data_IF_021252607920
#
_entry.id   IF_021252607920
#
_cell.length_a   1.000
_cell.length_b   1.000
_cell.length_c   1.000
_cell.angle_alpha   90.00
_cell.angle_beta   90.00
_cell.angle_gamma   90.00
#
_symmetry.space_group_name_H-M   'P 1'
#
loop_
_entity.id
_entity.type
_entity.pdbx_description
1 polymer ?
#
# COMPACT_ATOMS: atom_id res chain seq x y z
N UNK A 1 0.06 -14.15 -8.34
CA UNK A 1 0.10 -13.52 -7.34
C UNK A 1 1.01 -12.24 -8.04
N UNK A 2 0.12 -11.09 -7.19
CA UNK A 2 0.03 -9.43 -7.37
C UNK A 2 0.85 -9.17 -6.01
N UNK A 3 1.92 -8.88 -6.36
CA UNK A 3 2.94 -8.32 -5.11
C UNK A 3 3.09 -6.83 -4.91
N UNK A 4 2.88 -6.04 -4.32
CA UNK A 4 2.57 -4.53 -4.02
C UNK A 4 3.96 -4.43 -3.04
N UNK A 5 4.70 -3.95 -3.51
CA UNK A 5 5.85 -3.47 -2.55
C UNK A 5 6.05 -2.10 -2.40
N UNK A 6 5.85 -1.34 -1.19
CA UNK A 6 5.89 0.02 -1.04
C UNK A 6 7.31 0.02 0.19
N UNK A 7 7.68 1.29 -0.12
CA UNK A 7 8.75 1.68 0.47
C UNK A 7 8.46 3.08 0.73
N UNK A 8 8.88 3.68 2.34
CA UNK A 8 7.84 5.31 2.69
C UNK A 8 9.06 5.70 3.75
N UNK A 9 8.38 7.11 3.97
CA UNK A 9 9.16 7.80 4.87
C UNK A 9 7.94 8.67 5.10
N UNK A 10 8.26 8.99 6.94
CA UNK A 10 7.07 9.80 7.67
C UNK A 10 7.55 11.15 7.46
N UNK A 11 6.64 11.92 7.84
CA UNK A 11 6.88 13.25 7.79
C UNK A 11 8.26 13.70 9.03
N UNK A 12 8.57 14.93 8.90
CA UNK A 12 9.23 15.72 10.80
C UNK A 12 7.68 15.68 11.13
N UNK A 13 8.67 15.28 12.83
CA UNK A 13 7.81 15.87 13.58
C UNK A 13 6.65 14.13 13.71
N UNK A 14 6.67 13.64 13.02
CA UNK A 14 5.77 11.99 13.27
C UNK A 14 6.12 11.62 14.64
N UNK A 15 5.71 11.16 15.88
CA UNK A 15 6.19 10.73 16.80
C UNK A 15 6.01 9.07 16.63
N UNK A 16 6.63 8.56 17.42
CA UNK A 16 7.03 6.85 18.02
C UNK A 16 6.08 6.20 18.11
N UNK A 17 4.91 6.99 18.85
CA UNK A 17 3.47 6.28 18.85
C UNK A 17 2.48 6.82 17.57
N UNK A 18 2.49 7.64 17.06
CA UNK A 18 1.71 7.81 16.07
C UNK A 18 2.41 6.70 14.66
N UNK A 19 3.81 6.94 14.46
CA UNK A 19 4.05 5.36 13.90
C UNK A 19 3.96 4.27 14.40
N UNK A 20 3.67 3.63 15.57
CA UNK A 20 3.24 2.35 16.06
C UNK A 20 1.90 2.53 15.53
N UNK A 21 1.22 3.63 16.05
CA UNK A 21 -0.41 3.12 15.17
C UNK A 21 -1.05 3.13 14.19
N UNK A 22 -0.04 3.66 13.22
CA UNK A 22 -0.12 3.55 12.16
C UNK A 22 0.40 2.21 11.20
N UNK A 23 1.29 1.54 11.68
CA UNK A 23 2.29 0.27 11.55
C UNK A 23 1.27 -0.95 11.85
N UNK A 24 0.40 -0.52 12.81
CA UNK A 24 -0.85 -1.76 12.80
C UNK A 24 -1.91 -1.35 12.68
N UNK A 25 -2.42 -0.56 11.64
CA UNK A 25 -3.55 -0.27 10.87
C UNK A 25 -2.97 -0.82 9.37
N UNK A 26 -2.16 -0.64 9.29
CA UNK A 26 -1.81 -1.11 8.27
C UNK A 26 -1.85 -2.62 8.06
N UNK A 27 -0.98 -3.13 9.32
CA UNK A 27 -0.78 -4.44 9.44
C UNK A 27 -2.23 -5.45 10.00
N UNK A 28 -3.49 -4.29 10.25
CA UNK A 28 -4.83 -5.12 9.88
C UNK A 28 -5.00 -5.29 9.01
N UNK A 29 -4.88 -4.55 8.21
CA UNK A 29 -5.26 -4.42 6.60
C UNK A 29 -4.50 -5.85 5.79
N UNK A 30 -3.49 -5.89 6.01
CA UNK A 30 -2.79 -6.90 5.89
C UNK A 30 -2.91 -8.77 6.17
N UNK A 31 -3.82 -8.50 6.92
CA UNK A 31 -4.05 -9.71 8.06
C UNK A 31 -5.31 -10.01 6.92
N UNK A 32 -5.83 -9.26 6.46
CA UNK A 32 -6.98 -9.64 5.30
C UNK A 32 -7.46 -10.87 4.85
N UNK A 33 -8.21 -11.48 4.34
CA UNK A 33 -8.35 -13.59 4.31
C UNK A 33 -7.86 -13.22 2.29
N UNK A 34 -7.84 -12.02 1.85
CA UNK A 34 -7.25 -11.86 0.52
C UNK A 34 -5.81 -11.42 -0.04
N UNK A 35 -5.35 -11.77 1.50
CA UNK A 35 -3.84 -11.46 1.69
C UNK A 35 -3.17 -13.09 1.74
N UNK A 36 -2.41 -13.65 1.16
CA UNK A 36 -1.66 -14.88 1.11
C UNK A 36 -0.22 -14.31 2.12
N UNK A 37 0.04 -13.21 1.74
CA UNK A 37 1.68 -13.20 2.81
C UNK A 37 1.74 -11.68 2.86
N UNK A 38 2.22 -11.35 3.89
CA UNK A 38 2.99 -10.20 3.99
C UNK A 38 4.36 -9.66 4.50
N UNK A 39 4.81 -8.79 4.51
CA UNK A 39 5.81 -8.43 5.38
C UNK A 39 6.09 -6.71 5.88
N UNK A 40 5.79 -6.47 6.80
CA UNK A 40 5.81 -4.67 7.61
C UNK A 40 6.88 -4.49 8.77
N UNK A 41 7.91 -3.73 8.21
CA UNK A 41 8.87 -3.36 9.21
C UNK A 41 9.97 -2.28 8.60
N UNK A 42 11.09 -1.86 9.44
CA UNK A 42 12.04 -0.79 9.42
C UNK A 42 12.82 -1.39 7.62
N UNK A 43 12.80 -0.64 6.90
CA UNK A 43 13.73 -0.49 5.81
C UNK A 43 15.47 -0.56 6.16
N UNK A 44 16.01 -1.15 5.30
CA UNK A 44 17.44 -1.42 5.35
C UNK A 44 18.12 -1.51 4.33
N UNK A 45 18.01 -0.80 2.77
CA UNK A 45 18.25 -0.89 2.14
C UNK A 45 18.92 0.66 1.86
N UNK A 46 19.45 1.13 0.59
CA UNK A 46 20.18 2.19 0.60
C UNK A 46 20.20 3.29 1.20
N UNK A 47 20.66 4.17 2.42
CA UNK A 47 20.48 5.19 2.97
C UNK A 47 20.26 6.75 2.02
N UNK A 48 20.51 6.90 0.75
CA UNK A 48 20.79 7.58 0.46
C UNK A 48 19.29 8.03 -0.49
N UNK A 49 18.26 6.77 -0.16
CA UNK A 49 17.08 6.81 -1.11
C UNK A 49 15.83 7.58 0.21
N UNK A 50 16.67 8.03 1.20
CA UNK A 50 15.82 8.20 2.57
C UNK A 50 13.91 7.51 2.80
N UNK A 51 14.17 6.56 2.23
CA UNK A 51 13.24 5.35 3.10
C UNK A 51 13.44 4.98 4.24
N UNK A 52 12.56 4.95 5.26
CA UNK A 52 12.62 4.35 6.47
C UNK A 52 11.86 3.26 7.11
N UNK A 53 10.68 2.70 6.34
CA UNK A 53 10.42 1.70 6.19
C UNK A 53 9.42 1.22 5.09
N UNK A 54 9.42 -0.26 4.81
CA UNK A 54 8.89 -0.83 3.82
C UNK A 54 7.56 -1.88 4.05
N UNK A 55 6.91 -2.13 3.09
CA UNK A 55 5.53 -2.89 3.15
C UNK A 55 5.71 -3.80 2.30
N UNK A 56 5.03 -4.99 2.19
CA UNK A 56 5.23 -6.14 1.49
C UNK A 56 3.59 -7.09 1.31
N UNK A 57 2.89 -6.80 0.21
CA UNK A 57 1.44 -7.75 0.43
C UNK A 57 1.57 -8.23 -0.87
N UNK A 58 1.10 -9.40 -0.61
CA UNK A 58 1.52 -10.56 -2.17
C UNK A 58 0.11 -11.35 -2.02
N UNK A 59 -0.95 -10.65 -3.07
CA UNK A 59 -2.61 -11.46 -3.10
C UNK A 59 -2.28 -12.49 -4.28
N UNK A 60 -3.08 -13.48 -4.30
CA UNK A 60 -3.08 -14.35 -5.10
C UNK A 60 -3.19 -14.49 -6.70
N UNK A 61 -4.64 -13.65 -6.40
CA UNK A 61 -4.96 -13.29 -7.78
C UNK A 61 -6.05 -11.63 -8.49
N UNK A 62 -6.55 -11.59 -8.94
CA UNK A 62 -7.46 -10.24 -9.25
C UNK A 62 -8.41 -10.37 -8.45
N UNK A 63 -9.15 -11.25 -8.68
CA UNK A 63 -10.62 -11.29 -7.70
C UNK A 63 -10.41 -11.36 -6.29
N UNK A 64 -9.09 -11.66 -5.70
CA UNK A 64 -8.85 -10.85 -3.77
C UNK A 64 -8.45 -10.20 -4.01
N UNK A 65 -7.39 -9.16 -4.97
CA UNK A 65 -7.33 -7.83 -5.51
C UNK A 65 -8.35 -6.66 -5.23
N UNK A 66 -9.32 -7.52 -6.18
CA UNK A 66 -10.94 -6.83 -5.94
C UNK A 66 -11.46 -6.66 -4.68
N UNK A 67 -11.48 -7.69 -4.24
CA UNK A 67 -11.86 -7.62 -2.34
C UNK A 67 -11.09 -7.01 -1.53
N UNK A 68 -9.50 -7.35 -1.95
CA UNK A 68 -8.48 -6.16 -1.05
C UNK A 68 -9.06 -5.07 -1.13
N UNK A 69 -9.09 -4.23 -2.37
CA UNK A 69 -9.45 -2.74 -2.49
C UNK A 69 -10.94 -2.29 -1.40
N UNK A 70 -11.67 -3.34 -1.58
CA UNK A 70 -13.27 -3.05 -1.03
C UNK A 70 -13.27 -3.31 0.26
N UNK A 71 -12.16 -3.86 0.98
CA UNK A 71 -12.11 -4.24 2.69
C UNK A 71 -12.39 -2.19 2.85
N UNK A 72 -13.33 -1.87 3.51
CA UNK A 72 -13.37 -0.56 4.40
C UNK A 72 -12.28 -0.50 5.58
N UNK A 73 -11.13 -1.26 5.89
CA UNK A 73 -10.05 -0.85 6.73
C UNK A 73 -8.93 -0.73 5.79
N UNK A 74 -9.15 -1.17 4.38
CA UNK A 74 -7.77 -0.57 3.88
C UNK A 74 -8.21 0.81 2.91
N UNK A 75 -9.19 1.37 2.60
CA UNK A 75 -9.64 3.18 2.72
C UNK A 75 -9.25 3.65 4.04
N UNK A 76 -10.21 2.73 5.12
CA UNK A 76 -9.79 3.85 6.61
C UNK A 76 -8.18 3.48 6.74
N UNK A 77 -7.57 2.79 6.80
CA UNK A 77 -6.16 2.52 6.71
C UNK A 77 -5.48 3.87 6.06
N UNK A 78 -5.19 3.75 4.40
CA UNK A 78 -4.74 4.98 3.66
C UNK A 78 -5.32 6.58 4.25
N UNK A 79 -6.27 6.67 4.90
CA UNK A 79 -6.94 8.11 5.47
C UNK A 79 -5.70 8.23 6.90
N UNK A 80 -5.25 7.30 7.02
CA UNK A 80 -4.71 7.55 8.48
C UNK A 80 -2.95 7.37 7.97
N UNK A 81 -2.79 6.91 7.38
CA UNK A 81 -1.39 6.34 6.81
C UNK A 81 -0.59 7.95 5.71
N UNK A 82 -1.71 7.82 4.65
CA UNK A 82 -0.83 8.34 3.80
C UNK A 82 -0.73 10.38 4.20
N UNK A 83 -1.25 10.70 4.64
CA UNK A 83 -1.37 11.86 5.44
C UNK A 83 0.39 12.02 6.57
N UNK A 84 0.60 11.22 7.30
CA UNK A 84 1.81 11.09 8.07
C UNK A 84 2.98 10.88 6.78
N UNK A 85 3.02 10.05 5.80
CA UNK A 85 4.43 10.46 4.89
C UNK A 85 4.59 11.53 4.10
N UNK A 86 6.24 11.74 4.18
CA UNK A 86 6.65 12.53 2.97
C UNK A 86 7.09 12.35 2.05
N UNK A 87 6.86 11.10 1.83
CA UNK A 87 7.90 10.48 0.45
C UNK A 87 6.98 8.54 0.28
N UNK A 88 6.70 8.58 -0.35
CA UNK A 88 6.37 6.50 -1.10
C UNK A 88 6.68 6.44 -2.25
N UNK A 89 7.35 5.30 -2.65
CA UNK A 89 7.52 4.33 -3.57
C UNK A 89 6.74 3.25 -3.73
N UNK A 90 6.00 2.78 -4.66
CA UNK A 90 5.42 1.92 -4.82
C UNK A 90 5.84 1.09 -5.92
N UNK A 91 5.84 -0.30 -5.92
CA UNK A 91 5.83 -1.32 -6.86
C UNK A 91 5.29 -2.43 -7.55
N UNK A 92 5.12 -3.16 -8.31
CA UNK A 92 4.06 -3.98 -8.09
C UNK A 92 5.18 -5.43 -9.17
N UNK A 93 4.66 -6.47 -8.46
CA UNK A 93 5.83 -7.59 -9.15
C UNK A 93 4.62 -8.36 -8.90
N UNK A 94 4.92 -8.93 -10.54
CA UNK A 94 3.95 -10.42 -10.77
C UNK A 94 4.60 -11.06 -11.82
N UNK A 95 4.28 -12.29 -12.13
CA UNK A 95 4.60 -13.24 -13.49
C UNK A 95 3.09 -13.62 -13.64
N UNK A 96 2.84 -13.14 -15.02
CA UNK A 96 1.33 -13.45 -15.67
C UNK A 96 1.78 -12.74 -16.85
N UNK A 97 0.97 -14.33 -17.41
CA UNK A 97 1.18 -14.17 -19.19
C UNK A 97 0.31 -13.12 -20.01
N UNK A 98 -0.57 -12.80 -19.37
CA UNK A 98 -1.70 -11.83 -19.65
C UNK A 98 -1.29 -10.74 -20.08
N UNK A 99 -0.84 -10.30 -21.31
CA UNK A 99 -0.42 -8.54 -21.56
C UNK A 99 -1.18 -7.70 -21.28
N UNK A 100 -2.85 -7.73 -20.76
CA UNK A 100 -3.45 -6.43 -20.22
C UNK A 100 -3.71 -6.63 -18.53
N UNK A 101 -3.05 -7.35 -17.95
CA UNK A 101 -2.92 -7.81 -16.64
C UNK A 101 -2.50 -6.34 -15.89
N UNK A 102 -1.72 -5.65 -15.90
CA UNK A 102 -1.37 -4.00 -15.28
C UNK A 102 -2.98 -3.36 -15.49
N UNK A 103 -3.31 -3.08 -16.47
CA UNK A 103 -4.72 -2.44 -16.96
C UNK A 103 -5.99 -3.53 -15.98
N UNK A 104 -6.05 -4.39 -16.03
CA UNK A 104 -6.99 -5.26 -14.94
C UNK A 104 -6.85 -4.88 -13.50
N UNK A 105 -5.45 -4.79 -13.00
CA UNK A 105 -5.15 -4.69 -11.79
C UNK A 105 -5.56 -3.03 -11.54
N UNK A 106 -5.35 -2.15 -12.00
CA UNK A 106 -5.94 -0.50 -12.56
C UNK A 106 -7.31 -0.10 -12.75
N UNK A 107 -7.88 -1.67 -13.01
CA UNK A 107 -9.43 -1.58 -12.75
C UNK A 107 -9.73 -1.93 -11.69
N UNK A 108 -9.09 -3.34 -10.74
CA UNK A 108 -9.71 -2.95 -9.91
C UNK A 108 -9.72 -1.68 -8.29
N UNK A 109 -8.22 -1.16 -8.92
CA UNK A 109 -8.59 -0.04 -8.11
C UNK A 109 -9.38 1.44 -8.67
N UNK A 110 -9.23 1.33 -9.86
CA UNK A 110 -10.19 2.46 -9.96
C UNK A 110 -11.93 2.06 -9.39
N UNK A 111 -12.46 0.84 -9.21
CA UNK A 111 -13.84 0.17 -9.09
C UNK A 111 -14.14 0.93 -7.50
N UNK A 112 -13.17 0.40 -6.78
CA UNK A 112 -12.79 0.72 -5.33
C UNK A 112 -12.67 2.56 -4.69
N UNK A 113 -11.67 3.23 -5.77
CA UNK A 113 -11.39 4.73 -4.68
C UNK A 113 -12.47 5.40 -5.28
N UNK A 114 -12.76 6.08 -3.98
CA UNK A 114 -13.57 7.07 -4.44
C UNK A 114 -12.60 8.62 -4.88
N UNK A 115 -13.35 10.00 -5.11
CA UNK A 115 -12.73 10.90 -5.36
C UNK A 115 -12.17 11.49 -3.89
N UNK A 116 -12.24 11.09 -3.11
CA UNK A 116 -11.94 11.69 -1.45
C UNK A 116 -10.31 10.83 -1.36
N UNK A 117 -10.50 9.57 -1.76
CA UNK A 117 -9.68 8.64 -1.47
C UNK A 117 -8.26 8.84 -2.75
N UNK A 118 -8.70 8.80 -3.78
CA UNK A 118 -7.67 9.55 -4.55
C UNK A 118 -7.25 10.98 -4.24
N UNK A 119 -7.48 11.85 -3.99
CA UNK A 119 -6.96 13.05 -3.68
C UNK A 119 -5.77 12.89 -2.71
N UNK A 120 -5.75 11.77 -1.60
CA UNK A 120 -4.74 11.53 -0.69
C UNK A 120 -3.59 10.74 -1.53
N UNK A 121 -4.00 9.73 -2.90
CA UNK A 121 -2.73 9.59 -3.94
C UNK A 121 -1.76 10.47 -4.23
N UNK A 122 -2.67 11.67 -5.03
CA UNK A 122 -2.18 12.59 -5.84
C UNK A 122 -1.10 13.46 -4.90
N UNK A 123 -1.45 14.14 -3.32
CA UNK A 123 -0.91 14.42 -2.71
C UNK A 123 1.06 13.44 -2.55
N UNK A 124 0.89 12.04 -2.87
CA UNK A 124 2.23 11.96 -2.48
C UNK A 124 2.78 11.60 -3.78
N UNK A 125 1.88 11.30 -4.98
CA UNK A 125 2.74 11.28 -6.59
C UNK A 125 2.52 9.70 -6.60
N UNK A 126 1.29 9.42 -6.42
CA UNK A 126 0.78 8.03 -6.84
C UNK A 126 -0.39 7.44 -7.77
N UNK A 127 -0.16 8.51 -8.53
CA UNK A 127 -1.34 8.48 -9.16
C UNK A 127 -0.58 8.55 -10.96
#
# INVERSE_FOLDING_TARGET
>A
MITSILRFQFKDGVNEAEIQGVLSIIERTAKAESVAFYSLGRYFGDPQEGFTHAYCVSIPDLASLDRYFREPAHREGDFQFIPLLSKLSQMTVLNDPDPDILAKIAACRNAAVDPEWMALFDRIGLT
#
